data_IF_295551253115
#
_entry.id   IF_295551253115
#
_cell.length_a   1.000
_cell.length_b   1.000
_cell.length_c   1.000
_cell.angle_alpha   90.00
_cell.angle_beta   90.00
_cell.angle_gamma   90.00
#
_symmetry.space_group_name_H-M   'P 1'
#
loop_
_entity.id
_entity.type
_entity.pdbx_description
1 polymer ?
#
# COMPACT_ATOMS: atom_id res chain seq x y z
N UNK A 1 -0.79 -27.50 -4.64
CA UNK A 1 -0.88 -26.14 -4.67
C UNK A 1 -1.13 -25.71 -5.93
N UNK A 2 -2.30 -25.19 -6.25
CA UNK A 2 -3.11 -24.41 -7.45
C UNK A 2 -2.14 -22.97 -7.91
N UNK A 3 -1.46 -22.83 -8.79
CA UNK A 3 -1.00 -21.25 -8.85
C UNK A 3 -2.61 -21.19 -10.09
N UNK A 4 -2.75 -19.59 -9.83
CA UNK A 4 -3.81 -19.00 -10.92
C UNK A 4 -3.29 -18.86 -11.84
N UNK A 5 -3.13 -18.16 -12.77
CA UNK A 5 -2.63 -17.49 -14.12
C UNK A 5 -3.38 -16.35 -14.45
N UNK A 6 -3.51 -15.27 -14.35
CA UNK A 6 -3.90 -13.76 -14.32
C UNK A 6 -4.34 -13.69 -15.78
N UNK A 7 -5.15 -13.14 -15.69
CA UNK A 7 -5.86 -12.72 -17.53
C UNK A 7 -5.04 -11.05 -17.83
N UNK A 8 -5.17 -10.41 -18.58
CA UNK A 8 -4.60 -9.01 -19.24
C UNK A 8 -5.24 -7.82 -18.46
N UNK A 9 -6.95 -8.29 -17.91
CA UNK A 9 -7.59 -7.22 -17.24
C UNK A 9 -7.54 -7.14 -15.33
N UNK A 10 -6.92 -8.22 -15.06
CA UNK A 10 -6.42 -8.97 -13.68
C UNK A 10 -5.37 -8.21 -13.44
N UNK A 11 -4.11 -8.40 -14.53
CA UNK A 11 -3.24 -7.73 -14.43
C UNK A 11 -2.99 -6.64 -14.55
N UNK A 12 -4.17 -5.95 -15.13
CA UNK A 12 -4.04 -4.50 -15.27
C UNK A 12 -4.22 -3.60 -13.81
N UNK A 13 -6.09 -4.32 -13.45
CA UNK A 13 -5.84 -3.79 -11.76
C UNK A 13 -4.84 -3.86 -10.78
N UNK A 14 -3.88 -5.36 -11.09
CA UNK A 14 -3.06 -5.34 -10.47
C UNK A 14 -2.12 -4.25 -10.53
N UNK A 15 -1.71 -3.99 -11.72
CA UNK A 15 -0.81 -2.66 -11.93
C UNK A 15 -1.02 -1.14 -10.99
N UNK A 16 -2.54 -1.00 -10.79
CA UNK A 16 -3.34 0.10 -10.10
C UNK A 16 -2.74 0.04 -9.13
N UNK A 17 -3.58 -1.25 -8.48
CA UNK A 17 -3.13 -1.33 -6.96
C UNK A 17 -1.91 -1.55 -6.06
N UNK A 18 -0.76 -1.80 -6.99
CA UNK A 18 0.52 -2.05 -7.26
C UNK A 18 1.03 -0.58 -7.05
N UNK A 19 0.58 0.18 -7.80
CA UNK A 19 1.33 1.56 -7.80
C UNK A 19 0.41 2.60 -6.36
N UNK A 20 -0.89 2.34 -5.73
CA UNK A 20 -1.08 3.05 -4.78
C UNK A 20 -0.84 2.29 -3.92
N UNK A 21 -0.25 0.78 -3.30
CA UNK A 21 0.16 0.47 -2.89
C UNK A 21 2.03 0.97 -2.40
N UNK A 22 2.29 1.11 -3.69
CA UNK A 22 3.93 1.72 -3.55
C UNK A 22 3.68 3.34 -3.41
N UNK A 23 2.78 4.10 -3.60
CA UNK A 23 2.58 5.34 -2.78
C UNK A 23 2.38 5.69 -1.20
N UNK A 24 2.06 4.88 -0.73
CA UNK A 24 1.68 4.53 0.84
C UNK A 24 2.96 4.58 1.27
N UNK A 25 4.14 3.55 0.77
CA UNK A 25 4.95 2.91 1.16
C UNK A 25 6.05 4.35 0.96
N UNK A 26 6.17 4.90 -0.09
CA UNK A 26 7.02 6.59 -0.19
C UNK A 26 6.26 7.43 1.03
N UNK A 27 5.05 7.44 0.97
CA UNK A 27 4.56 8.33 2.02
C UNK A 27 5.22 7.96 4.05
N UNK A 28 5.22 6.54 3.89
CA UNK A 28 5.13 6.20 5.03
C UNK A 28 6.70 6.36 5.45
N UNK A 29 7.55 6.61 4.94
CA UNK A 29 9.19 6.59 4.62
C UNK A 29 9.59 7.13 5.96
N UNK A 30 9.40 8.58 5.60
CA UNK A 30 9.52 9.27 6.69
C UNK A 30 9.21 9.51 8.19
N UNK A 31 8.19 8.76 8.34
CA UNK A 31 7.48 8.26 9.68
C UNK A 31 8.31 7.59 10.59
N UNK A 32 8.90 6.41 9.93
CA UNK A 32 9.67 5.20 10.14
C UNK A 32 11.00 5.93 11.37
N UNK A 33 10.87 5.63 12.42
CA UNK A 33 11.72 6.82 13.64
C UNK A 33 11.37 5.93 14.79
N UNK A 34 12.73 5.93 15.35
CA UNK A 34 12.58 5.58 16.61
C UNK A 34 12.22 6.09 17.61
N UNK A 35 10.98 5.54 18.76
CA UNK A 35 9.88 5.59 18.98
C UNK A 35 8.79 6.12 18.62
N UNK A 36 8.45 5.92 17.80
CA UNK A 36 6.86 5.60 17.10
C UNK A 36 6.60 4.23 17.07
N UNK A 37 5.37 4.38 17.25
CA UNK A 37 4.76 3.16 17.28
C UNK A 37 4.38 2.54 15.92
N UNK A 38 3.92 1.17 15.89
CA UNK A 38 3.57 0.53 14.31
C UNK A 38 1.75 1.00 14.39
N UNK A 39 1.50 0.63 15.36
CA UNK A 39 -0.29 2.01 15.20
C UNK A 39 -0.49 2.97 15.06
N UNK A 40 0.73 3.49 15.05
CA UNK A 40 0.94 4.73 14.67
C UNK A 40 1.34 5.03 13.15
N UNK A 41 1.81 4.22 12.58
CA UNK A 41 2.48 3.60 11.67
C UNK A 41 1.13 3.98 10.57
N UNK A 42 0.21 2.36 11.03
CA UNK A 42 -0.64 2.16 10.58
C UNK A 42 -1.71 2.92 10.54
N UNK A 43 -2.36 3.84 11.23
CA UNK A 43 -3.42 4.98 11.67
C UNK A 43 -2.45 5.53 10.11
N UNK A 44 -1.48 6.41 9.94
CA UNK A 44 -1.14 6.72 8.99
C UNK A 44 -1.53 6.76 7.53
N UNK A 45 -0.69 5.71 7.46
CA UNK A 45 -1.15 4.69 6.24
C UNK A 45 -2.62 4.31 5.89
N UNK A 46 -3.42 3.96 6.76
CA UNK A 46 -5.23 3.45 6.86
C UNK A 46 -5.58 5.46 6.51
N UNK A 47 -5.35 6.63 6.97
CA UNK A 47 -5.56 7.93 6.77
C UNK A 47 -5.38 8.29 5.64
N UNK A 48 -4.31 7.68 4.86
CA UNK A 48 -3.63 8.10 3.69
C UNK A 48 -4.25 7.46 2.64
N UNK A 49 -4.40 6.27 2.43
CA UNK A 49 -5.25 5.61 1.96
C UNK A 49 -7.21 5.90 1.53
N UNK A 50 -7.68 6.01 2.46
CA UNK A 50 -8.97 6.39 2.81
C UNK A 50 -9.19 7.87 2.10
N UNK A 51 -8.57 8.78 2.23
CA UNK A 51 -8.87 10.42 2.23
C UNK A 51 -8.00 10.66 0.94
N UNK A 52 -6.94 10.27 0.14
CA UNK A 52 -5.95 10.26 -0.33
C UNK A 52 -6.04 9.68 -1.88
N UNK A 53 -6.94 8.54 -1.71
CA UNK A 53 -6.38 7.32 -2.78
C UNK A 53 -7.68 7.80 -4.00
#
# INVERSE_FOLDING_TARGET
>A
MSIHIKNPDEIEKMRVAGRLAAEVLEMIGPHVQPGVSTGELDRLCHDHIVNNQ
#
